data_IF_314817880537
#
_entry.id   IF_314817880537
#
_cell.length_a   1.000
_cell.length_b   1.000
_cell.length_c   1.000
_cell.angle_alpha   90.00
_cell.angle_beta   90.00
_cell.angle_gamma   90.00
#
_symmetry.space_group_name_H-M   'P 1'
#
loop_
_entity.id
_entity.type
_entity.pdbx_description
1 polymer ?
#
# COMPACT_ATOMS: atom_id res chain seq x y z
N UNK A 1 3.52 -5.63 4.34
CA UNK A 1 4.30 -5.21 4.64
C UNK A 1 5.57 -5.64 5.81
N UNK A 2 6.51 -4.67 6.31
CA UNK A 2 7.04 -5.06 7.91
C UNK A 2 6.14 -4.02 8.76
N UNK A 3 6.05 -4.90 9.74
CA UNK A 3 5.39 -4.21 11.11
C UNK A 3 6.46 -3.89 11.99
N UNK A 4 6.76 -2.25 11.99
CA UNK A 4 7.94 -1.76 12.62
C UNK A 4 7.37 -0.44 12.79
N UNK A 5 8.47 0.41 13.49
CA UNK A 5 8.09 1.48 13.51
C UNK A 5 8.33 2.98 12.37
N UNK A 6 9.37 2.10 11.64
CA UNK A 6 9.30 3.30 10.43
C UNK A 6 8.38 3.34 9.26
N UNK A 7 7.52 2.18 9.35
CA UNK A 7 6.72 1.87 8.13
C UNK A 7 5.01 2.82 9.23
N UNK A 8 5.34 3.08 10.05
CA UNK A 8 4.13 4.00 10.78
C UNK A 8 2.91 3.55 11.03
N UNK A 9 3.01 1.92 11.30
CA UNK A 9 1.65 1.22 10.94
C UNK A 9 0.91 1.66 12.25
N UNK A 10 1.13 2.32 13.17
CA UNK A 10 0.53 2.48 14.38
C UNK A 10 -0.61 4.00 13.61
N UNK A 11 -0.37 4.32 12.80
CA UNK A 11 -1.60 5.39 12.24
C UNK A 11 -2.49 5.12 11.82
N UNK A 12 -2.16 3.79 10.38
CA UNK A 12 -2.87 2.95 9.84
C UNK A 12 -3.79 2.50 11.48
N UNK A 13 -3.45 2.02 12.26
CA UNK A 13 -4.07 1.08 13.54
C UNK A 13 -5.07 2.44 14.46
N UNK A 14 -5.11 3.17 14.48
CA UNK A 14 -5.45 4.60 15.58
C UNK A 14 -6.67 5.02 14.68
N UNK A 15 -6.40 5.03 13.45
CA UNK A 15 -7.28 5.99 12.52
C UNK A 15 -8.95 5.15 12.47
N UNK A 16 -9.82 5.78 13.03
CA UNK A 16 -10.97 5.59 13.07
C UNK A 16 -12.08 5.09 11.49
N UNK A 17 -12.49 4.24 11.03
CA UNK A 17 -12.72 4.16 9.47
C UNK A 17 -13.92 2.93 9.68
N UNK A 18 -14.57 2.56 9.24
CA UNK A 18 -15.61 2.05 8.50
C UNK A 18 -14.60 0.28 8.30
N UNK A 19 -15.48 -0.80 8.28
CA UNK A 19 -14.90 -1.79 8.04
C UNK A 19 -13.77 -2.52 8.31
N UNK A 20 -13.42 -3.55 8.13
CA UNK A 20 -12.26 -4.37 8.24
C UNK A 20 -11.01 -4.03 8.00
N UNK A 21 -10.17 -3.75 9.39
CA UNK A 21 -8.74 -3.90 8.80
C UNK A 21 -7.91 -5.24 8.62
N UNK A 22 -6.95 -4.97 7.86
CA UNK A 22 -5.86 -6.09 7.67
C UNK A 22 -4.49 -5.78 7.18
N UNK A 23 -3.88 -6.67 8.14
CA UNK A 23 -2.29 -6.80 8.05
C UNK A 23 -2.16 -7.50 7.84
N UNK A 24 -0.76 -7.31 6.73
CA UNK A 24 -0.31 -8.55 6.14
C UNK A 24 1.17 -7.99 6.65
N UNK A 25 1.95 -9.03 7.13
CA UNK A 25 3.31 -9.06 6.91
C UNK A 25 3.86 -9.25 8.66
N UNK A 26 4.89 -9.54 9.04
CA UNK A 26 5.60 -9.29 10.19
C UNK A 26 6.51 -8.67 10.74
N UNK A 27 6.95 -8.61 11.70
CA UNK A 27 7.89 -7.65 12.44
C UNK A 27 7.48 -7.42 13.58
N UNK A 28 8.53 -6.68 14.13
CA UNK A 28 9.17 -6.80 15.42
C UNK A 28 7.74 -5.93 16.83
N UNK A 29 7.18 -5.53 15.65
CA UNK A 29 6.19 -4.84 16.61
C UNK A 29 5.00 -5.43 16.60
N UNK A 30 4.65 -6.79 15.77
CA UNK A 30 3.48 -7.39 15.66
C UNK A 30 2.73 -7.79 17.44
N UNK A 31 3.29 -8.81 17.86
CA UNK A 31 3.19 -8.81 18.76
C UNK A 31 2.54 -8.05 19.73
N UNK A 32 2.67 -7.16 19.37
CA UNK A 32 2.61 -5.60 20.97
C UNK A 32 1.44 -5.02 20.17
N UNK A 33 1.42 -5.24 18.87
CA UNK A 33 0.08 -4.13 18.62
C UNK A 33 -1.21 -5.40 17.74
N UNK A 34 -0.99 -6.58 18.12
CA UNK A 34 -2.12 -7.73 17.68
C UNK A 34 -2.18 -7.64 18.98
N UNK A 35 -2.08 -7.20 20.40
CA UNK A 35 -2.57 -7.28 21.70
C UNK A 35 -3.40 -6.42 21.79
N UNK A 36 -3.03 -5.17 21.12
CA UNK A 36 -3.82 -3.60 21.60
C UNK A 36 -4.73 -3.44 20.75
N UNK A 37 -4.71 -4.15 19.32
CA UNK A 37 -5.57 -3.96 18.35
C UNK A 37 -6.28 -5.47 18.00
N UNK A 38 -6.63 -6.07 18.60
CA UNK A 38 -7.79 -7.28 18.73
C UNK A 38 -8.09 -7.50 17.75
N UNK A 39 -9.22 -6.36 16.75
CA UNK A 39 -10.36 -6.40 16.16
C UNK A 39 -9.67 -6.13 14.60
N UNK A 40 -8.42 -6.15 14.27
CA UNK A 40 -7.18 -6.14 13.01
C UNK A 40 -7.38 -7.60 12.58
N UNK A 41 -7.38 -7.53 11.57
CA UNK A 41 -7.12 -9.51 11.39
C UNK A 41 -5.58 -9.36 10.62
N UNK A 42 -4.81 -10.04 11.25
CA UNK A 42 -3.56 -10.60 11.33
C UNK A 42 -3.15 -11.11 10.66
N UNK A 43 -2.76 -10.91 8.99
CA UNK A 43 -2.66 -12.18 8.26
C UNK A 43 -0.76 -12.91 8.13
N UNK A 44 -0.10 -12.20 8.71
CA UNK A 44 0.98 -12.78 9.17
C UNK A 44 1.16 -12.86 7.26
N UNK A 45 2.76 -13.26 7.17
CA UNK A 45 3.65 -13.90 5.95
C UNK A 45 2.83 -14.06 5.26
N UNK A 46 1.84 -13.55 3.62
CA UNK A 46 2.05 -14.42 2.86
C UNK A 46 2.38 -14.49 1.62
N UNK A 47 2.35 -15.62 0.64
CA UNK A 47 2.34 -16.07 -0.57
C UNK A 47 2.35 -14.57 -1.56
N UNK A 48 2.72 -14.64 -2.59
CA UNK A 48 2.32 -13.61 -3.59
C UNK A 48 1.25 -13.36 -4.14
N UNK A 49 0.84 -14.79 -4.15
CA UNK A 49 -0.33 -15.26 -5.21
C UNK A 49 -1.71 -15.12 -4.14
N UNK A 50 -1.32 -15.38 -2.55
CA UNK A 50 -2.61 -14.90 -1.41
C UNK A 50 -2.81 -13.49 -1.41
N UNK A 51 -1.33 -12.30 -1.34
CA UNK A 51 -1.06 -11.60 -1.41
C UNK A 51 -1.92 -10.67 -1.94
N UNK A 52 -1.90 -11.22 -3.36
CA UNK A 52 -2.80 -10.60 -4.74
C UNK A 52 -4.05 -10.36 -4.54
N UNK A 53 -4.78 -11.84 -3.89
CA UNK A 53 -5.96 -12.03 -3.23
C UNK A 53 -6.40 -11.43 -2.54
N UNK A 54 -5.74 -10.43 -1.22
CA UNK A 54 -5.98 -9.70 -0.46
C UNK A 54 -6.11 -8.57 -0.90
N UNK A 55 -5.18 -7.72 -1.62
CA UNK A 55 -5.26 -6.66 -2.22
C UNK A 55 -6.56 -6.28 -3.22
N UNK A 56 -6.82 -7.24 -4.13
CA UNK A 56 -7.83 -7.47 -4.74
C UNK A 56 -9.43 -7.89 -3.81
N UNK A 57 -9.38 -7.68 -2.73
CA UNK A 57 -10.44 -7.88 -2.02
C UNK A 57 -10.69 -6.94 -1.09
N UNK A 58 -9.64 -6.21 -1.02
CA UNK A 58 -9.75 -4.58 -0.54
C UNK A 58 -10.23 -3.20 -1.02
N UNK A 59 -10.97 -2.89 -0.36
CA UNK A 59 -11.36 -1.32 -0.59
C UNK A 59 -10.87 -0.47 -1.26
N UNK A 60 -9.53 -0.09 -0.13
CA UNK A 60 -8.49 0.46 -0.01
C UNK A 60 -6.93 0.32 0.60
N UNK A 61 -5.83 0.65 -0.26
CA UNK A 61 -4.35 0.19 0.46
C UNK A 61 -4.13 1.31 1.49
N UNK A 62 -4.12 0.83 2.84
CA UNK A 62 -3.24 2.40 3.34
C UNK A 62 -1.84 2.27 3.74
N UNK A 63 -0.87 3.31 3.05
CA UNK A 63 -0.03 3.19 3.32
C UNK A 63 0.49 4.03 3.88
N UNK A 64 0.95 4.05 5.26
CA UNK A 64 1.18 5.10 6.18
C UNK A 64 2.64 5.58 6.77
N UNK A 65 3.51 4.81 6.06
CA UNK A 65 4.88 5.45 5.91
C UNK A 65 5.26 6.87 5.86
N UNK A 66 5.77 7.72 6.25
CA UNK A 66 6.22 9.20 6.25
C UNK A 66 7.68 9.30 5.34
N UNK A 67 8.23 8.58 5.77
CA UNK A 67 9.97 8.77 5.32
C UNK A 67 10.01 7.08 4.02
N UNK A 68 9.68 7.55 3.21
CA UNK A 68 9.86 6.25 2.57
C UNK A 68 10.34 6.28 1.29
N UNK A 69 10.65 5.63 0.64
CA UNK A 69 11.37 5.28 -0.85
C UNK A 69 10.42 5.16 -1.30
N UNK A 70 10.39 4.64 -2.93
CA UNK A 70 9.55 4.09 -3.63
C UNK A 70 8.74 3.05 -3.55
N UNK A 71 7.61 2.80 -2.98
CA UNK A 71 6.92 1.40 -2.53
C UNK A 71 6.67 0.68 -4.11
N UNK A 72 6.89 -0.33 -3.89
CA UNK A 72 6.58 -1.44 -4.84
C UNK A 72 5.38 -1.93 -4.48
N UNK A 73 5.29 -1.84 -3.35
CA UNK A 73 3.75 -2.39 -2.69
C UNK A 73 2.34 -1.71 -3.23
N UNK A 74 2.75 -0.29 -3.90
CA UNK A 74 1.95 0.21 -4.08
C UNK A 74 1.22 0.37 -4.97
N UNK A 75 2.39 0.05 -6.06
CA UNK A 75 2.22 -0.60 -7.31
C UNK A 75 1.50 -2.03 -7.80
N UNK A 76 1.93 -2.71 -6.34
CA UNK A 76 0.71 -4.34 -6.69
C UNK A 76 -0.05 -4.17 -6.22
N UNK A 77 -0.34 -3.51 -5.08
CA UNK A 77 -2.23 -2.74 -4.97
C UNK A 77 -3.20 -2.37 -6.17
N UNK A 78 -2.29 -1.38 -6.56
CA UNK A 78 -2.89 -0.78 -7.83
C UNK A 78 -3.24 -1.44 -8.86
N UNK A 79 -2.23 -2.19 -8.90
CA UNK A 79 -2.24 -3.91 -10.31
C UNK A 79 -3.40 -4.38 -10.13
N UNK A 80 -4.04 -4.37 -8.47
CA UNK A 80 -4.87 -5.27 -8.92
C UNK A 80 -6.12 -5.14 -8.16
N UNK A 81 -6.43 -3.07 -8.89
CA UNK A 81 -7.35 -2.48 -9.38
C UNK A 81 -7.34 -1.76 -7.55
N UNK A 82 -6.65 -1.69 -6.88
CA UNK A 82 -6.99 -1.41 -4.96
C UNK A 82 -6.29 -0.31 -5.18
N UNK A 83 -7.17 1.12 -4.93
CA UNK A 83 -6.64 2.87 -5.18
C UNK A 83 -6.03 2.48 -3.59
N UNK A 84 -4.62 3.88 -3.25
CA UNK A 84 -3.61 3.71 -2.42
C UNK A 84 -4.36 5.30 -1.74
N UNK A 85 -3.81 4.74 -0.55
CA UNK A 85 -4.12 6.15 0.49
C UNK A 85 -3.40 6.43 1.34
N UNK A 86 -2.54 7.52 1.15
CA UNK A 86 -0.77 7.97 1.54
C UNK A 86 -0.83 9.55 2.01
N UNK A 87 0.10 9.62 2.79
CA UNK A 87 0.66 10.82 2.51
C UNK A 87 1.30 11.75 1.66
N UNK A 88 1.78 12.65 1.44
CA UNK A 88 1.69 13.54 0.28
C UNK A 88 3.84 13.65 0.63
N UNK A 89 4.18 12.20 0.89
CA UNK A 89 5.73 12.36 0.74
C UNK A 89 6.41 11.66 -0.49
N UNK A 90 7.72 11.54 -0.10
CA UNK A 90 8.35 10.86 -1.60
C UNK A 90 7.89 10.05 -2.80
N UNK A 91 7.99 8.78 -2.06
CA UNK A 91 7.26 8.05 -2.72
C UNK A 91 6.44 7.81 -3.54
N UNK A 92 4.91 7.92 -2.19
CA UNK A 92 3.45 8.06 -2.88
C UNK A 92 3.65 9.09 -3.90
N UNK A 93 4.14 9.97 -3.45
CA UNK A 93 3.50 11.35 -4.69
C UNK A 93 4.82 11.36 -6.32
N UNK A 94 5.41 10.49 -6.20
CA UNK A 94 5.80 9.71 -7.49
C UNK A 94 5.18 8.70 -8.29
N UNK A 95 4.38 7.50 -7.24
CA UNK A 95 3.41 6.42 -7.72
C UNK A 95 2.19 7.03 -7.93
N UNK A 96 1.52 7.68 -6.70
CA UNK A 96 0.34 8.28 -7.16
C UNK A 96 -0.08 9.52 -7.71
N UNK A 97 0.50 10.16 -7.74
CA UNK A 97 0.66 11.75 -8.65
C UNK A 97 0.49 11.91 -9.93
N UNK A 98 -0.37 11.54 -10.50
CA UNK A 98 0.01 11.59 -12.04
C UNK A 98 -0.77 12.93 -12.38
N UNK A 99 0.34 13.96 -13.49
CA UNK A 99 0.18 15.33 -13.62
C UNK A 99 -1.52 14.94 -14.60
N UNK A 100 -1.23 13.73 -15.49
CA UNK A 100 -2.75 13.99 -16.49
C UNK A 100 -2.92 12.29 -15.82
N UNK A 101 -3.76 12.11 -16.20
CA UNK A 101 -4.05 10.88 -16.77
C UNK A 101 -4.99 9.83 -15.57
N UNK A 102 -4.60 8.46 -15.04
CA UNK A 102 -5.57 7.88 -13.95
C UNK A 102 -4.78 8.11 -12.84
N UNK A 103 -5.69 8.50 -11.37
CA UNK A 103 -5.08 8.59 -9.98
C UNK A 103 -5.26 7.12 -9.54
N UNK A 104 -3.37 6.66 -8.90
CA UNK A 104 -3.91 5.66 -8.26
C UNK A 104 -4.32 5.50 -7.00
N UNK A 105 -4.62 6.68 -6.03
CA UNK A 105 -5.51 7.01 -5.09
C UNK A 105 -5.20 8.31 -4.77
N UNK A 106 -5.35 8.65 -3.29
CA UNK A 106 -5.26 9.94 -2.61
C UNK A 106 -4.21 10.27 -1.85
N UNK A 107 -3.42 11.36 -1.77
CA UNK A 107 -2.56 11.94 -0.95
C UNK A 107 -3.39 13.09 -0.06
N UNK A 108 -2.62 12.67 1.08
CA UNK A 108 -3.67 13.98 2.25
C UNK A 108 -2.88 13.79 3.34
N UNK A 109 -2.74 14.88 3.77
CA UNK A 109 -1.96 15.24 5.47
C UNK A 109 -2.70 14.21 6.32
N UNK A 110 -3.52 14.61 6.34
CA UNK A 110 -4.78 13.59 7.10
C UNK A 110 -5.00 11.95 6.43
N UNK A 111 -4.36 11.49 7.39
CA UNK A 111 -4.70 10.05 6.58
C UNK A 111 -5.89 9.52 5.93
N UNK A 112 -6.82 9.72 7.28
CA UNK A 112 -7.93 9.19 7.54
C UNK A 112 -9.03 9.63 5.91
N UNK A 113 -8.52 11.43 6.01
CA UNK A 113 -9.53 11.72 4.73
C UNK A 113 -8.50 11.19 3.33
N UNK A 114 -7.12 10.47 3.13
CA UNK A 114 -6.84 10.24 2.09
C UNK A 114 -8.07 8.80 1.96
N UNK A 115 -7.93 8.15 3.28
CA UNK A 115 -8.86 6.75 2.88
C UNK A 115 -10.24 6.91 2.39
N UNK A 116 -10.69 8.02 3.14
CA UNK A 116 -12.00 8.21 2.91
C UNK A 116 -12.18 8.81 1.07
N UNK A 117 -11.52 9.92 0.93
CA UNK A 117 -11.40 10.13 -0.40
C UNK A 117 -10.75 9.03 -1.58
N UNK A 118 -9.57 7.86 -1.20
CA UNK A 118 -9.51 7.13 -2.01
C UNK A 118 -11.15 6.12 -2.02
N UNK A 119 -11.65 5.65 -1.19
CA UNK A 119 -12.92 5.11 -1.33
C UNK A 119 -13.62 5.40 -3.05
N UNK A 120 -13.73 6.80 -3.04
CA UNK A 120 -14.37 7.19 -4.53
C UNK A 120 -13.30 6.89 -5.84
N UNK A 121 -12.11 6.71 -5.90
CA UNK A 121 -11.22 6.46 -7.38
C UNK A 121 -11.88 4.99 -7.37
N UNK A 122 -12.19 5.21 -8.69
CA UNK A 122 -12.33 3.97 -9.17
C UNK A 122 -11.85 2.79 -9.34
N UNK A 123 -11.65 1.62 -9.54
CA UNK A 123 -10.71 0.70 -9.35
C UNK A 123 -10.06 0.52 -10.61
N UNK A 124 -10.65 1.01 -12.04
CA UNK A 124 -10.06 0.97 -12.98
C UNK A 124 -9.12 1.98 -13.07
N UNK A 125 -9.42 2.99 -12.40
CA UNK A 125 -8.39 4.00 -12.69
C UNK A 125 -7.06 3.56 -11.64
N UNK A 126 -6.89 3.06 -10.69
CA UNK A 126 -5.73 2.70 -9.80
C UNK A 126 -5.24 1.75 -10.64
N UNK A 127 -5.68 0.32 -11.18
CA UNK A 127 -4.87 -0.22 -12.31
C UNK A 127 -4.59 0.43 -13.64
N UNK A 128 -5.10 1.33 -14.23
CA UNK A 128 -4.36 2.26 -15.21
C UNK A 128 -3.29 2.61 -15.03
N UNK A 129 -3.18 3.58 -13.51
CA UNK A 129 -1.81 4.03 -12.76
C UNK A 129 -0.92 3.32 -12.82
N UNK A 130 -1.23 2.05 -12.22
CA UNK A 130 0.08 0.89 -12.24
C UNK A 130 0.39 0.97 -13.78
N UNK A 131 -0.17 0.52 -14.81
CA UNK A 131 -0.29 0.20 -16.08
C UNK A 131 0.68 1.19 -16.35
N UNK A 132 0.83 2.74 -16.27
CA UNK A 132 1.94 3.53 -16.49
C UNK A 132 3.37 3.40 -15.97
N UNK A 133 3.00 2.49 -15.41
CA UNK A 133 4.75 2.23 -15.31
C UNK A 133 5.19 0.91 -15.94
N UNK A 134 5.97 1.02 -16.59
CA UNK A 134 6.52 -0.13 -17.75
C UNK A 134 7.73 -1.37 -16.43
N UNK A 135 7.52 -2.37 -16.80
CA UNK A 135 8.88 -2.83 -16.37
C UNK A 135 10.07 -2.25 -16.66
N UNK A 136 10.21 -1.88 -17.31
CA UNK A 136 11.98 -1.14 -17.12
C UNK A 136 11.85 -0.08 -16.41
N UNK A 137 11.03 0.57 -16.34
CA UNK A 137 10.64 1.99 -15.73
C UNK A 137 10.47 1.65 -14.15
N UNK A 138 9.67 0.41 -13.51
CA UNK A 138 9.46 -0.05 -12.30
C UNK A 138 10.63 -0.63 -12.22
N UNK A 139 11.35 -1.32 -12.80
CA UNK A 139 12.70 -1.86 -12.81
C UNK A 139 14.14 -1.10 -12.32
N UNK A 140 14.02 0.05 -12.70
CA UNK A 140 14.85 1.01 -12.49
C UNK A 140 14.63 1.90 -11.20
N UNK A 141 13.28 1.95 -10.84
CA UNK A 141 12.79 2.36 -9.47
C UNK A 141 13.07 1.62 -8.16
N UNK A 142 12.91 0.24 -9.12
CA UNK A 142 13.11 -1.08 -7.67
C UNK A 142 14.36 -1.57 -7.38
N UNK A 143 15.14 -1.06 -8.24
CA UNK A 143 16.19 -2.06 -8.69
C UNK A 143 17.08 -3.04 -7.50
N UNK A 144 16.62 -2.15 -6.46
CA UNK A 144 17.54 -2.87 -4.93
C UNK A 144 16.25 -4.01 -4.90
N UNK A 145 15.40 -3.88 -5.07
CA UNK A 145 14.11 -4.82 -4.72
C UNK A 145 14.04 -5.53 -5.52
N UNK A 146 14.00 -6.01 -6.76
CA UNK A 146 13.43 -7.18 -7.89
C UNK A 146 14.95 -7.70 -8.28
N UNK A 147 16.03 -7.23 -8.32
CA UNK A 147 17.46 -7.86 -8.37
C UNK A 147 17.26 -8.98 -7.50
N UNK A 148 17.53 -9.77 -6.63
CA UNK A 148 17.29 -11.03 -6.39
C UNK A 148 16.29 -11.64 -5.61
N UNK A 149 14.96 -10.91 -5.73
CA UNK A 149 13.45 -11.91 -6.15
C UNK A 149 13.50 -12.22 -7.91
N UNK A 150 14.29 -10.99 -8.62
CA UNK A 150 13.38 -11.49 -9.88
C UNK A 150 13.88 -13.26 -10.12
N UNK A 151 15.59 -13.40 -10.17
CA UNK A 151 15.67 -14.15 -10.58
C UNK A 151 15.15 -15.96 -9.97
N UNK A 152 14.35 -16.17 -9.11
CA UNK A 152 13.69 -16.88 -8.83
C UNK A 152 12.18 -17.55 -9.75
N UNK A 153 11.68 -16.58 -10.42
CA UNK A 153 10.96 -16.64 -10.98
C UNK A 153 10.51 -17.21 -12.42
#
# INVERSE_FOLDING_TARGET
>A
GRVSYEKNIKAFLEMETPGTKVVCGVGPLEEALKSRYPGVRWLGLLPRDELALVYAAADVFVFPGRSETFGLVMLEAMACGTPVAAYPVDGPLEVLNASEGAKGGVLHADLKQAFTDALQVPRWQARERAMDFSWAEAGKLFQAYLVPARSSS
#
